data_IF_164912869285
#
_entry.id   IF_164912869285
#
_cell.length_a   1.000
_cell.length_b   1.000
_cell.length_c   1.000
_cell.angle_alpha   90.00
_cell.angle_beta   90.00
_cell.angle_gamma   90.00
#
_symmetry.space_group_name_H-M   'P 1'
#
loop_
_entity.id
_entity.type
_entity.pdbx_description
1 polymer ?
#
# COMPACT_ATOMS: atom_id res chain seq x y z
N UNK A 1 5.68 50.88 -21.19
CA UNK A 1 7.11 50.19 -21.59
C UNK A 1 6.79 48.93 -22.25
N UNK A 2 6.44 49.00 -23.77
CA UNK A 2 6.25 47.60 -24.64
C UNK A 2 7.71 46.60 -24.49
N UNK A 3 8.14 45.80 -23.91
CA UNK A 3 9.00 44.62 -24.56
C UNK A 3 8.50 43.83 -25.57
N UNK A 4 8.44 44.32 -26.37
CA UNK A 4 7.87 43.02 -28.01
C UNK A 4 9.06 42.26 -27.51
N UNK A 5 8.84 41.06 -28.05
CA UNK A 5 10.16 39.61 -27.78
C UNK A 5 9.21 39.31 -29.28
N UNK A 6 10.74 39.46 -30.25
CA UNK A 6 10.92 38.86 -31.82
C UNK A 6 11.03 37.24 -31.60
N UNK A 7 10.42 37.25 -32.46
CA UNK A 7 10.83 35.25 -32.98
C UNK A 7 11.15 34.86 -33.48
N UNK A 8 12.20 34.39 -33.52
CA UNK A 8 13.92 34.31 -35.04
C UNK A 8 12.90 33.06 -35.76
N UNK A 9 12.50 33.16 -36.63
CA UNK A 9 12.30 31.71 -37.65
C UNK A 9 13.66 31.08 -38.02
N UNK A 10 13.62 29.86 -37.69
CA UNK A 10 14.46 28.84 -38.14
C UNK A 10 14.38 28.30 -39.79
N UNK A 11 15.30 28.25 -40.59
CA UNK A 11 14.81 27.83 -41.88
C UNK A 11 15.04 26.28 -41.91
N UNK A 12 13.63 25.78 -42.67
CA UNK A 12 13.81 24.30 -42.89
C UNK A 12 14.79 23.75 -43.99
N UNK A 13 15.31 23.03 -43.27
CA UNK A 13 16.45 22.01 -44.72
C UNK A 13 15.65 21.33 -44.83
N UNK A 14 15.54 21.15 -46.39
CA UNK A 14 14.85 20.09 -47.66
C UNK A 14 16.45 19.23 -47.53
N UNK A 15 16.08 17.98 -46.83
CA UNK A 15 17.24 16.89 -47.63
C UNK A 15 16.41 16.06 -48.23
N UNK A 16 16.64 16.38 -49.86
CA UNK A 16 16.64 15.78 -51.18
C UNK A 16 16.47 14.14 -51.11
N UNK A 17 15.54 13.16 -51.43
CA UNK A 17 15.47 11.71 -51.46
C UNK A 17 16.91 10.95 -52.27
N UNK A 18 17.85 10.67 -52.45
CA UNK A 18 18.77 9.91 -53.74
C UNK A 18 18.14 8.82 -53.99
N UNK A 19 17.81 8.98 -55.00
CA UNK A 19 17.63 7.59 -56.07
C UNK A 19 19.13 6.68 -55.96
N UNK A 20 18.50 5.32 -55.79
CA UNK A 20 20.08 4.52 -56.22
C UNK A 20 18.77 3.24 -56.93
N UNK A 21 18.78 3.04 -58.21
CA UNK A 21 18.06 2.28 -58.89
C UNK A 21 19.65 1.00 -59.23
N UNK A 22 18.86 0.06 -59.40
CA UNK A 22 19.24 -1.56 -60.10
C UNK A 22 20.27 -2.67 -59.28
N UNK A 23 19.64 -3.35 -59.64
CA UNK A 23 19.76 -4.99 -59.88
C UNK A 23 21.35 -5.90 -59.20
N UNK A 24 20.00 -6.76 -58.42
CA UNK A 24 20.80 -8.10 -58.83
C UNK A 24 19.99 -9.29 -58.72
N UNK A 25 19.56 -10.06 -59.75
CA UNK A 25 18.40 -11.06 -60.08
C UNK A 25 19.65 -12.42 -59.18
N UNK A 26 18.53 -13.57 -58.82
CA UNK A 26 18.69 -14.54 -58.51
C UNK A 26 19.64 -15.41 -58.02
N UNK A 27 18.70 -16.21 -56.19
CA UNK A 27 19.39 -17.58 -56.49
C UNK A 27 18.13 -17.57 -55.59
N UNK A 28 16.82 -18.66 -56.16
CA UNK A 28 15.87 -19.50 -55.37
C UNK A 28 16.78 -20.50 -54.57
N UNK A 29 16.97 -20.31 -53.31
CA UNK A 29 17.34 -22.03 -52.48
C UNK A 29 15.96 -21.86 -51.35
N UNK A 30 15.10 -22.84 -52.42
CA UNK A 30 14.02 -23.36 -51.48
C UNK A 30 14.62 -24.08 -50.24
N UNK A 31 14.24 -23.34 -49.17
CA UNK A 31 14.53 -24.02 -47.66
C UNK A 31 13.21 -24.26 -47.53
N UNK A 32 12.65 -25.74 -47.49
CA UNK A 32 11.82 -26.11 -47.11
C UNK A 32 11.93 -26.54 -45.12
N UNK A 33 11.42 -25.63 -44.79
CA UNK A 33 11.17 -26.23 -43.21
C UNK A 33 10.18 -26.88 -43.09
N UNK A 34 10.31 -27.71 -42.76
CA UNK A 34 9.69 -28.80 -42.23
C UNK A 34 9.00 -28.45 -40.82
N UNK A 35 8.10 -27.64 -40.64
CA UNK A 35 7.40 -26.87 -39.35
C UNK A 35 6.62 -28.58 -38.23
N UNK A 36 7.75 -28.96 -37.68
CA UNK A 36 7.20 -29.88 -36.87
C UNK A 36 6.50 -29.90 -36.13
N UNK A 37 4.90 -29.64 -36.06
CA UNK A 37 4.00 -29.36 -35.51
C UNK A 37 3.87 -30.52 -34.20
N UNK A 38 4.83 -30.07 -32.95
CA UNK A 38 4.67 -30.71 -31.74
C UNK A 38 3.30 -30.00 -31.10
N UNK A 39 2.44 -31.16 -31.43
CA UNK A 39 1.06 -30.80 -30.39
C UNK A 39 1.40 -31.13 -29.05
N UNK A 40 1.74 -30.16 -28.26
CA UNK A 40 1.77 -30.00 -26.99
C UNK A 40 0.04 -30.22 -26.65
N UNK A 41 -0.14 -31.29 -25.93
CA UNK A 41 -1.54 -31.25 -25.38
C UNK A 41 -1.06 -30.49 -24.13
N UNK A 42 -1.49 -29.61 -23.88
CA UNK A 42 -1.66 -28.72 -22.57
C UNK A 42 -2.07 -29.79 -21.80
N UNK A 43 -2.27 -30.27 -20.32
CA UNK A 43 -2.93 -31.24 -19.54
C UNK A 43 -4.05 -30.32 -19.25
N UNK A 44 -5.18 -30.29 -19.67
CA UNK A 44 -6.51 -29.79 -19.45
C UNK A 44 -6.83 -30.08 -17.89
N UNK A 45 -6.20 -29.30 -17.04
CA UNK A 45 -6.39 -29.34 -15.63
C UNK A 45 -7.69 -28.95 -15.75
N UNK A 46 -8.92 -29.57 -15.26
CA UNK A 46 -10.41 -29.57 -15.16
C UNK A 46 -9.89 -28.47 -13.64
N UNK A 47 -9.99 -27.86 -13.48
CA UNK A 47 -10.49 -27.27 -11.93
C UNK A 47 -11.41 -27.81 -11.52
N UNK A 48 -11.60 -28.81 -10.89
CA UNK A 48 -12.57 -29.11 -10.19
C UNK A 48 -13.09 -28.16 -8.99
N UNK A 49 -14.45 -28.38 -8.66
CA UNK A 49 -15.17 -27.15 -8.00
C UNK A 49 -13.81 -27.24 -6.63
N UNK A 50 -13.71 -25.51 -6.45
CA UNK A 50 -12.72 -24.91 -5.18
C UNK A 50 -13.43 -25.15 -4.33
N UNK A 51 -13.05 -25.87 -3.06
CA UNK A 51 -13.46 -25.90 -2.00
C UNK A 51 -13.46 -25.01 -1.10
N UNK A 52 -14.06 -24.28 0.17
CA UNK A 52 -13.94 -22.57 0.75
C UNK A 52 -12.38 -23.53 1.55
N UNK A 53 -11.94 -24.69 1.74
CA UNK A 53 -10.54 -24.29 2.11
C UNK A 53 -9.54 -24.11 1.28
N UNK A 54 -9.77 -24.53 -0.01
CA UNK A 54 -8.78 -24.50 -1.38
C UNK A 54 -8.46 -22.88 -1.32
N UNK A 55 -9.41 -22.27 -1.44
CA UNK A 55 -9.97 -20.74 -1.33
C UNK A 55 -8.65 -20.09 -0.38
N UNK A 56 -8.88 -20.46 0.71
CA UNK A 56 -8.33 -19.82 1.81
C UNK A 56 -6.90 -20.18 2.06
N UNK A 57 -6.64 -21.74 1.81
CA UNK A 57 -5.18 -22.04 1.43
C UNK A 57 -4.66 -21.38 0.68
N UNK A 58 -5.08 -21.30 -0.95
CA UNK A 58 -4.53 -20.43 -1.61
C UNK A 58 -4.23 -18.67 -1.33
N UNK A 59 -5.30 -18.32 0.07
CA UNK A 59 -5.24 -16.95 -0.06
C UNK A 59 -3.48 -16.76 1.25
N UNK A 60 -3.97 -17.97 2.14
CA UNK A 60 -2.86 -18.21 2.54
C UNK A 60 -1.14 -17.96 2.38
N UNK A 61 -1.15 -18.73 1.59
CA UNK A 61 0.19 -18.89 0.71
C UNK A 61 0.08 -17.93 -0.29
N UNK A 62 -0.30 -17.20 -0.72
CA UNK A 62 0.04 -16.00 -1.60
C UNK A 62 0.42 -14.43 -0.61
N UNK A 63 -0.50 -14.44 0.71
CA UNK A 63 -0.31 -13.60 1.70
C UNK A 63 1.34 -13.62 2.29
N UNK A 64 1.59 -15.34 2.66
CA UNK A 64 2.78 -15.54 2.64
C UNK A 64 4.17 -14.97 2.10
N UNK A 65 3.64 -15.27 0.27
CA UNK A 65 4.64 -14.95 -0.53
C UNK A 65 4.29 -13.29 -0.71
N UNK A 66 3.67 -12.22 -0.34
CA UNK A 66 3.99 -11.40 -0.66
C UNK A 66 3.96 -10.25 0.06
N UNK A 67 4.07 -10.85 1.40
CA UNK A 67 4.56 -9.83 2.63
C UNK A 67 6.17 -9.29 2.54
N UNK A 68 6.03 -8.19 2.34
CA UNK A 68 7.37 -7.36 2.05
C UNK A 68 8.10 -7.43 3.14
N UNK A 69 8.29 -7.41 4.32
CA UNK A 69 8.90 -7.66 5.54
C UNK A 69 9.35 -9.21 5.99
N UNK A 70 10.59 -9.59 6.65
CA UNK A 70 10.51 -10.67 7.35
C UNK A 70 9.45 -10.91 8.38
N UNK A 71 8.98 -12.29 8.28
CA UNK A 71 7.85 -12.74 9.27
C UNK A 71 8.31 -13.36 10.63
N UNK A 72 8.06 -12.99 11.53
CA UNK A 72 8.25 -14.01 12.95
C UNK A 72 7.20 -14.88 13.41
N UNK A 73 7.30 -16.11 13.42
CA UNK A 73 6.26 -16.89 13.69
C UNK A 73 6.46 -17.48 15.18
N UNK A 74 7.44 -16.97 15.72
CA UNK A 74 7.86 -17.45 17.09
C UNK A 74 5.85 -17.66 17.49
N UNK A 75 5.98 -18.64 18.66
CA UNK A 75 4.68 -18.46 19.44
C UNK A 75 3.73 -18.35 18.46
N UNK A 76 3.32 -17.84 16.92
CA UNK A 76 1.90 -17.63 16.16
C UNK A 76 1.71 -18.71 14.96
N UNK A 77 0.21 -18.38 14.85
CA UNK A 77 -0.09 -19.32 13.57
C UNK A 77 0.21 -19.01 12.46
N UNK A 78 1.22 -19.35 12.21
CA UNK A 78 1.15 -18.91 10.12
C UNK A 78 0.82 -19.49 9.80
N UNK A 79 -0.60 -19.80 9.58
CA UNK A 79 -2.19 -19.76 8.55
C UNK A 79 -2.59 -18.50 8.61
N UNK A 80 -2.69 -18.07 10.08
CA UNK A 80 -3.81 -16.90 10.51
C UNK A 80 -2.37 -15.57 9.89
N UNK A 81 -1.47 -15.78 10.40
CA UNK A 81 -0.06 -14.90 9.81
C UNK A 81 -0.35 -14.62 8.00
N UNK A 82 -0.60 -15.55 7.63
CA UNK A 82 -0.43 -15.53 5.76
C UNK A 82 -2.07 -15.05 5.47
N UNK A 83 -2.69 -15.49 6.59
CA UNK A 83 -4.18 -14.92 5.41
C UNK A 83 -3.85 -13.63 6.09
N UNK A 84 -3.47 -13.27 7.36
CA UNK A 84 -3.47 -11.38 7.82
C UNK A 84 -2.67 -10.85 7.03
N UNK A 85 -1.88 -11.48 6.22
CA UNK A 85 -0.47 -10.39 4.79
C UNK A 85 -1.50 -10.45 3.93
N UNK A 86 -2.20 -11.49 3.41
CA UNK A 86 -3.10 -11.28 2.24
C UNK A 86 -3.90 -10.42 2.20
N UNK A 87 -5.05 -10.21 3.39
CA UNK A 87 -5.94 -9.36 3.56
C UNK A 87 -5.12 -7.49 4.10
N UNK A 88 -4.18 -7.27 4.35
CA UNK A 88 -3.41 -6.48 4.73
C UNK A 88 -2.72 -5.97 3.53
N UNK A 89 -2.22 -6.71 2.90
CA UNK A 89 -1.09 -6.32 1.38
C UNK A 89 -2.25 -6.09 -0.28
N UNK A 90 -2.66 -7.05 0.16
CA UNK A 90 -3.69 -7.60 -1.04
C UNK A 90 -5.59 -6.83 -0.86
N UNK A 91 -5.77 -7.32 0.03
CA UNK A 91 -7.47 -6.22 -0.13
C UNK A 91 -7.88 -5.06 0.80
N UNK A 92 -7.10 -4.94 1.75
CA UNK A 92 -7.69 -3.97 2.35
C UNK A 92 -6.66 -2.39 2.07
N UNK A 93 -5.61 -2.60 2.01
CA UNK A 93 -4.42 -1.65 1.41
C UNK A 93 -4.46 -0.93 2.97
N UNK A 94 -4.20 -1.52 3.46
CA UNK A 94 -3.75 -0.77 5.42
C UNK A 94 -2.51 0.01 5.17
N UNK A 95 -1.21 -0.51 4.22
CA UNK A 95 -0.40 0.36 3.81
C UNK A 95 -0.54 2.22 3.58
N UNK A 96 -1.70 1.79 2.03
CA UNK A 96 -1.74 3.04 1.69
C UNK A 96 -2.20 4.13 2.59
N UNK A 97 -2.76 3.91 3.58
CA UNK A 97 -3.07 5.15 4.81
C UNK A 97 -2.39 4.82 5.84
N UNK A 98 -1.53 3.72 6.33
CA UNK A 98 -0.83 3.23 8.17
C UNK A 98 0.87 3.50 7.02
N UNK A 99 1.35 4.18 6.11
CA UNK A 99 2.71 4.69 5.61
C UNK A 99 2.80 6.47 5.88
N UNK A 100 3.83 7.02 5.50
CA UNK A 100 3.99 8.31 5.66
C UNK A 100 3.36 8.93 4.59
N UNK A 101 2.40 8.23 3.43
CA UNK A 101 1.90 8.80 2.79
C UNK A 101 2.29 8.26 1.43
N UNK A 102 1.82 8.54 -0.02
CA UNK A 102 2.19 8.23 -1.54
C UNK A 102 3.77 8.31 -1.73
N UNK A 103 4.43 9.32 -1.35
CA UNK A 103 5.35 9.51 -1.96
C UNK A 103 6.48 8.90 -1.46
N UNK A 104 6.26 8.14 -0.13
CA UNK A 104 7.03 7.18 0.63
C UNK A 104 6.68 5.57 1.08
N UNK A 105 5.55 5.52 0.16
CA UNK A 105 4.83 4.06 0.51
C UNK A 105 5.93 2.61 -0.42
N UNK A 106 6.40 3.17 -1.73
CA UNK A 106 7.33 2.55 -2.03
C UNK A 106 8.60 2.88 -2.74
N UNK A 107 9.78 2.40 -2.80
CA UNK A 107 11.12 3.30 -3.13
C UNK A 107 10.86 3.63 -4.36
N UNK A 108 11.90 4.76 -4.50
CA UNK A 108 11.79 5.77 -5.29
C UNK A 108 11.59 5.40 -6.92
N UNK A 109 12.14 4.47 -7.29
CA UNK A 109 12.52 3.98 -8.90
C UNK A 109 11.27 3.00 -9.13
N UNK A 110 10.72 2.35 -8.15
CA UNK A 110 9.17 1.85 -8.73
C UNK A 110 8.00 2.47 -7.81
N UNK A 111 8.11 3.43 -7.56
CA UNK A 111 6.79 4.25 -7.03
C UNK A 111 5.43 4.29 -7.73
N UNK A 112 4.62 3.46 -7.76
CA UNK A 112 3.17 4.05 -8.92
C UNK A 112 2.72 5.69 -8.48
N UNK A 113 3.02 6.06 -7.91
CA UNK A 113 2.79 7.32 -7.92
C UNK A 113 3.28 9.00 -7.76
N UNK A 114 4.32 8.39 -8.58
CA UNK A 114 5.89 8.92 -8.85
C UNK A 114 5.80 9.23 -10.25
N UNK A 115 6.34 10.51 -10.70
CA UNK A 115 5.95 11.04 -12.57
C UNK A 115 8.22 10.70 -12.43
N UNK A 116 8.31 9.35 -12.88
CA UNK A 116 9.92 8.78 -12.53
C UNK A 116 10.27 8.51 -14.43
N UNK A 117 10.92 9.14 -14.79
CA UNK A 117 11.29 9.21 -15.80
C UNK A 117 12.39 8.24 -15.93
N UNK A 118 12.59 6.69 -16.87
CA UNK A 118 11.79 6.64 -17.88
C UNK A 118 11.10 5.09 -17.48
N UNK A 119 10.32 5.47 -16.36
CA UNK A 119 9.68 4.27 -16.14
C UNK A 119 8.17 4.89 -15.72
N UNK A 120 7.53 4.93 -16.87
CA UNK A 120 6.10 5.63 -16.82
C UNK A 120 5.09 4.49 -15.87
N UNK A 121 3.93 5.21 -16.00
CA UNK A 121 3.21 4.33 -14.60
C UNK A 121 2.98 3.50 -14.12
N UNK A 122 3.51 2.36 -15.02
CA UNK A 122 3.83 1.15 -14.49
C UNK A 122 5.46 0.38 -14.92
N UNK A 123 6.07 0.96 -15.07
CA UNK A 123 8.00 1.09 -15.51
C UNK A 123 8.58 0.22 -14.28
N UNK A 124 8.47 0.31 -13.40
CA UNK A 124 9.51 -0.34 -12.75
C UNK A 124 8.53 -1.67 -11.36
N UNK A 125 9.26 -2.52 -10.81
CA UNK A 125 8.99 -3.55 -10.03
C UNK A 125 8.75 -2.32 -8.58
N UNK A 126 7.35 -2.73 -8.14
CA UNK A 126 6.66 -1.72 -6.97
C UNK A 126 7.50 -2.38 -6.06
N UNK A 127 7.95 -1.72 -5.43
CA UNK A 127 8.79 -1.88 -4.09
C UNK A 127 8.43 -1.52 -2.84
N UNK A 128 7.85 -2.05 -1.64
CA UNK A 128 7.11 -1.14 -0.72
C UNK A 128 8.96 -0.98 -0.05
N UNK A 129 8.02 0.25 0.21
CA UNK A 129 9.78 0.73 1.09
C UNK A 129 9.31 0.36 2.93
N UNK A 130 10.27 -1.00 3.18
CA UNK A 130 10.58 -1.31 4.29
C UNK A 130 10.30 -0.32 5.52
N UNK A 131 11.27 1.04 4.98
CA UNK A 131 11.37 1.89 6.45
C UNK A 131 9.95 2.58 7.22
N UNK A 132 8.80 2.48 6.28
CA UNK A 132 7.64 3.16 6.64
C UNK A 132 6.55 2.36 6.02
N UNK A 133 6.47 0.80 6.09
CA UNK A 133 5.62 -0.20 6.05
C UNK A 133 4.94 -0.04 7.31
N UNK A 134 3.40 0.55 7.04
CA UNK A 134 2.61 0.37 8.38
C UNK A 134 2.93 0.99 9.31
N UNK A 135 4.24 2.04 9.47
CA UNK A 135 4.93 2.88 10.26
C UNK A 135 3.86 3.70 10.73
N UNK A 136 2.58 3.95 10.23
CA UNK A 136 2.11 5.34 10.47
C UNK A 136 2.66 6.51 10.19
N UNK A 137 1.54 7.76 10.53
CA UNK A 137 2.37 9.22 10.53
C UNK A 137 1.34 9.92 9.02
N UNK A 138 0.85 9.19 8.49
CA UNK A 138 0.32 9.64 7.00
C UNK A 138 -0.32 10.93 7.93
N UNK A 139 -0.26 11.97 7.39
CA UNK A 139 -1.18 13.61 7.30
C UNK A 139 -2.19 13.32 6.79
N UNK A 140 -3.60 13.26 7.07
CA UNK A 140 -5.06 13.62 6.18
C UNK A 140 -5.14 14.91 6.26
N UNK A 141 -4.21 15.84 6.56
CA UNK A 141 -4.17 17.44 6.90
C UNK A 141 -5.31 17.82 7.73
N UNK A 142 -5.75 19.18 7.37
CA UNK A 142 -6.70 19.94 8.35
C UNK A 142 -8.09 19.05 8.29
N UNK A 143 -8.34 19.21 9.52
CA UNK A 143 -10.16 18.29 9.74
C UNK A 143 -10.72 19.03 10.68
N UNK A 144 -12.17 19.02 9.96
CA UNK A 144 -12.96 20.25 10.68
C UNK A 144 -13.34 21.85 10.15
N UNK A 145 -14.20 22.45 10.81
CA UNK A 145 -14.02 23.69 10.00
C UNK A 145 -13.03 25.01 11.05
N UNK A 146 -12.26 23.94 12.32
CA UNK A 146 -11.51 24.83 12.88
C UNK A 146 -9.88 24.39 12.07
N UNK A 147 -9.99 24.10 10.87
CA UNK A 147 -9.05 22.82 10.12
C UNK A 147 -7.37 23.12 10.31
N UNK A 148 -7.04 24.55 10.34
CA UNK A 148 -6.02 24.91 10.10
C UNK A 148 -5.19 24.45 11.31
N UNK A 149 -5.51 23.85 12.45
CA UNK A 149 -4.54 23.35 13.82
C UNK A 149 -4.81 22.03 13.81
N UNK A 150 -5.76 21.41 13.41
CA UNK A 150 -6.31 20.04 13.68
C UNK A 150 -5.97 19.13 12.83
N UNK A 151 -4.47 18.24 12.60
CA UNK A 151 -4.07 17.54 11.77
C UNK A 151 -4.20 15.89 12.26
N UNK A 152 -4.91 15.17 11.14
CA UNK A 152 -5.35 13.89 11.92
C UNK A 152 -4.02 12.84 10.81
N UNK A 153 -3.72 12.21 12.02
CA UNK A 153 -2.53 11.14 11.46
C UNK A 153 -2.49 9.56 11.32
N UNK A 154 -2.19 8.82 10.98
CA UNK A 154 -2.05 7.52 10.92
C UNK A 154 -1.53 6.95 12.03
N UNK A 155 -1.91 6.43 12.58
CA UNK A 155 -1.45 5.26 13.59
C UNK A 155 -0.18 4.25 12.79
N UNK A 156 0.54 3.92 14.30
CA UNK A 156 1.95 2.59 13.71
C UNK A 156 1.01 1.74 13.54
N UNK A 157 0.97 0.67 12.98
CA UNK A 157 0.42 -0.36 13.16
C UNK A 157 1.42 -1.42 13.50
N UNK A 158 2.71 -1.32 13.28
CA UNK A 158 3.86 -2.31 13.82
C UNK A 158 3.53 -2.31 15.23
N UNK A 159 4.20 -4.00 15.49
CA UNK A 159 4.32 -4.30 17.18
C UNK A 159 5.04 -3.21 18.06
N UNK A 160 4.66 -3.24 19.71
CA UNK A 160 5.74 -2.67 20.04
C UNK A 160 6.70 -3.70 21.03
N UNK A 161 7.34 -3.32 21.80
CA UNK A 161 8.45 -4.02 22.16
C UNK A 161 7.76 -5.46 22.85
N UNK A 162 6.91 -5.47 23.23
CA UNK A 162 5.97 -6.65 23.92
C UNK A 162 5.30 -7.82 22.64
N UNK A 163 5.87 -7.08 21.41
CA UNK A 163 5.54 -8.01 20.47
C UNK A 163 3.64 -8.07 20.21
N UNK A 164 3.17 -7.32 20.86
CA UNK A 164 1.71 -7.25 20.25
C UNK A 164 1.48 -5.92 18.87
N UNK A 165 0.58 -6.22 18.21
CA UNK A 165 0.42 -5.13 17.11
C UNK A 165 -0.22 -3.82 17.38
N UNK A 166 -0.23 -3.23 16.36
CA UNK A 166 -0.89 -1.54 16.91
C UNK A 166 0.10 -0.98 17.89
N UNK A 167 1.47 -1.17 18.10
CA UNK A 167 1.90 -0.33 19.35
C UNK A 167 1.44 -0.84 20.89
N UNK A 168 1.40 -2.29 21.01
CA UNK A 168 1.20 -2.85 21.91
C UNK A 168 -0.34 -3.56 22.34
N UNK A 169 -1.13 -2.81 21.53
CA UNK A 169 -2.77 -3.36 21.97
C UNK A 169 -2.95 -4.85 21.86
N UNK A 170 -3.16 -5.11 23.20
CA UNK A 170 -4.10 -6.44 23.24
C UNK A 170 -5.27 -6.70 22.22
N UNK A 171 -5.37 -8.28 21.84
CA UNK A 171 -6.10 -8.17 20.43
C UNK A 171 -7.76 -7.63 20.69
N UNK A 172 -8.18 -7.65 22.17
CA UNK A 172 -9.80 -7.45 22.25
C UNK A 172 -9.83 -6.04 22.07
N UNK A 173 -8.47 -5.05 22.53
CA UNK A 173 -8.89 -3.63 22.56
C UNK A 173 -8.51 -3.73 20.44
N UNK A 174 -7.98 -4.56 19.59
CA UNK A 174 -7.70 -4.43 18.43
C UNK A 174 -9.13 -4.51 17.87
N UNK A 175 -9.71 -5.70 18.39
CA UNK A 175 -11.17 -6.09 17.90
C UNK A 175 -12.09 -5.12 18.09
N UNK A 176 -12.12 -4.15 19.48
CA UNK A 176 -13.21 -3.24 19.86
C UNK A 176 -12.87 -2.27 18.81
N UNK A 177 -11.83 -1.73 18.33
CA UNK A 177 -11.07 -0.61 17.78
C UNK A 177 -12.16 -0.87 16.26
N UNK A 178 -11.66 -2.29 15.52
CA UNK A 178 -12.27 -2.41 14.52
C UNK A 178 -14.13 -2.55 14.48
N UNK A 179 -14.51 -3.12 15.19
CA UNK A 179 -15.87 -3.39 16.07
C UNK A 179 -16.93 -1.72 16.12
N UNK A 180 -15.78 -0.88 16.50
CA UNK A 180 -16.64 0.37 17.32
C UNK A 180 -16.18 1.18 16.61
N UNK A 181 -15.12 1.43 16.24
CA UNK A 181 -13.82 2.62 16.27
C UNK A 181 -13.31 3.40 17.35
N UNK A 182 -13.42 3.03 18.24
CA UNK A 182 -12.87 3.22 19.76
C UNK A 182 -11.49 3.90 19.84
N UNK A 183 -11.38 5.21 19.61
CA UNK A 183 -10.18 5.49 19.82
C UNK A 183 -9.34 5.48 21.38
N UNK A 184 -8.62 4.74 21.63
CA UNK A 184 -8.35 4.19 23.13
C UNK A 184 -6.90 5.92 23.50
N UNK A 185 -6.21 6.05 22.47
CA UNK A 185 -5.35 7.61 22.80
C UNK A 185 -6.11 8.30 23.25
N UNK A 186 -7.14 8.82 22.35
CA UNK A 186 -7.95 9.98 22.77
C UNK A 186 -7.20 11.67 22.35
N UNK A 187 -6.26 11.01 21.59
CA UNK A 187 -5.36 12.37 20.43
C UNK A 187 -6.47 13.42 20.75
N UNK A 188 -7.69 13.68 19.98
CA UNK A 188 -8.25 14.56 19.49
C UNK A 188 -9.56 14.50 20.44
N UNK A 189 -9.75 14.35 21.92
CA UNK A 189 -11.04 14.66 22.22
C UNK A 189 -12.02 15.61 21.49
N UNK A 190 -13.25 15.58 22.09
CA UNK A 190 -14.51 16.28 22.20
C UNK A 190 -14.22 17.55 22.94
N UNK A 191 -14.41 19.10 21.91
CA UNK A 191 -13.92 20.24 22.79
C UNK A 191 -14.84 20.70 24.02
N UNK A 192 -14.33 21.20 24.62
CA UNK A 192 -15.19 21.32 26.18
C UNK A 192 -14.77 22.98 26.38
N UNK A 193 -15.41 23.80 25.43
CA UNK A 193 -15.53 25.40 25.91
C UNK A 193 -14.45 25.63 24.22
N UNK A 194 -13.95 26.30 24.85
CA UNK A 194 -13.12 27.36 23.64
C UNK A 194 -11.87 26.01 22.76
N UNK A 195 -12.11 26.06 21.86
CA UNK A 195 -11.52 25.41 21.17
C UNK A 195 -9.94 25.49 20.89
N UNK A 196 -9.03 24.41 21.24
CA UNK A 196 -7.51 24.66 21.54
C UNK A 196 -6.52 24.38 20.09
N UNK A 197 -7.60 23.95 19.20
CA UNK A 197 -6.75 22.72 17.71
C UNK A 197 -6.60 21.57 17.84
N UNK A 198 -6.44 21.27 18.78
CA UNK A 198 -6.61 19.85 19.23
C UNK A 198 -7.95 18.75 19.30
N UNK A 199 -8.62 19.14 19.99
CA UNK A 199 -10.33 18.67 19.94
C UNK A 199 -10.78 19.02 18.65
N UNK A 200 -11.95 17.98 18.94
CA UNK A 200 -12.67 17.59 17.59
C UNK A 200 -14.04 18.40 18.19
N UNK A 201 -14.65 19.83 17.15
CA UNK A 201 -16.16 20.14 17.16
C UNK A 201 -16.86 19.22 16.77
N UNK A 202 -18.19 19.49 17.37
CA UNK A 202 -19.49 18.70 16.87
C UNK A 202 -19.41 19.08 15.44
N UNK A 203 -20.06 18.30 14.51
CA UNK A 203 -20.96 16.91 14.64
C UNK A 203 -19.97 15.96 15.18
N UNK A 204 -18.26 16.18 14.66
CA UNK A 204 -17.62 15.30 15.09
C UNK A 204 -17.41 14.46 16.45
N UNK A 205 -17.04 13.20 16.82
CA UNK A 205 -16.91 12.54 17.98
C UNK A 205 -15.58 12.18 18.18
N UNK A 206 -14.90 13.06 19.22
CA UNK A 206 -13.53 12.49 19.43
C UNK A 206 -12.94 11.22 20.00
N UNK A 207 -14.44 9.97 20.76
CA UNK A 207 -14.52 8.68 21.15
C UNK A 207 -13.91 7.97 20.59
N UNK A 208 -14.29 8.03 19.13
CA UNK A 208 -13.83 7.22 18.38
C UNK A 208 -12.97 7.50 16.80
N UNK A 209 -12.32 6.61 16.14
CA UNK A 209 -11.13 7.20 15.18
C UNK A 209 -11.52 8.10 14.14
N UNK A 210 -11.40 8.76 13.71
CA UNK A 210 -11.82 9.79 12.78
C UNK A 210 -11.14 8.89 11.27
N UNK A 211 -11.44 9.29 9.96
CA UNK A 211 -10.88 8.81 9.02
C UNK A 211 -10.76 7.33 8.80
N UNK A 212 -10.58 6.61 9.67
CA UNK A 212 -10.12 5.22 9.39
C UNK A 212 -11.43 4.45 9.28
N UNK A 213 -11.73 3.52 8.14
CA UNK A 213 -13.19 2.79 7.73
C UNK A 213 -13.20 1.52 8.65
N UNK A 214 -13.47 1.99 10.23
CA UNK A 214 -14.07 0.90 10.64
C UNK A 214 -15.53 0.41 10.31
N UNK A 215 -16.27 1.78 9.93
CA UNK A 215 -17.80 1.23 9.67
C UNK A 215 -17.87 0.26 8.57
N UNK A 216 -17.31 0.06 7.93
CA UNK A 216 -16.66 -0.73 6.67
C UNK A 216 -16.62 -1.84 7.35
N UNK A 217 -15.14 -2.21 8.68
CA UNK A 217 -14.31 -3.22 8.63
C UNK A 217 -15.12 -3.75 10.16
N UNK A 218 -16.03 -3.35 10.52
CA UNK A 218 -17.09 -3.90 11.78
C UNK A 218 -17.93 -4.82 11.35
N UNK A 219 -17.79 -5.40 9.76
CA UNK A 219 -18.23 -6.25 9.22
C UNK A 219 -17.52 -7.80 8.42
N UNK A 220 -16.19 -7.45 8.98
CA UNK A 220 -15.65 -8.39 9.23
C UNK A 220 -15.58 -9.71 9.51
N UNK A 221 -15.19 -10.80 9.20
CA UNK A 221 -15.33 -12.25 9.95
C UNK A 221 -14.51 -12.04 11.36
N UNK A 222 -14.67 -12.25 12.75
CA UNK A 222 -13.42 -12.55 13.76
C UNK A 222 -12.51 -13.40 13.32
N UNK A 223 -12.54 -14.32 12.20
CA UNK A 223 -10.95 -14.96 12.22
C UNK A 223 -10.29 -13.93 11.53
N UNK A 224 -10.93 -12.79 10.32
CA UNK A 224 -9.76 -12.22 9.38
C UNK A 224 -9.61 -10.93 10.82
N UNK A 225 -10.45 -10.52 11.21
CA UNK A 225 -9.49 -9.65 12.49
C UNK A 225 -8.49 -10.35 13.18
N UNK A 226 -8.74 -11.33 13.53
CA UNK A 226 -7.44 -12.27 14.32
C UNK A 226 -6.32 -12.34 13.33
N UNK A 227 -6.49 -12.70 11.86
CA UNK A 227 -5.68 -12.69 10.95
C UNK A 227 -4.83 -11.78 10.63
N UNK A 228 -6.04 -10.62 10.59
CA UNK A 228 -4.70 -9.25 10.54
C UNK A 228 -3.62 -8.79 12.07
N UNK A 229 -4.46 -8.99 12.91
CA UNK A 229 -4.19 -9.11 14.24
C UNK A 229 -2.68 -9.53 14.62
N UNK A 230 -2.84 -11.01 14.05
CA UNK A 230 -1.51 -12.18 14.34
C UNK A 230 -0.69 -11.62 12.99
N UNK A 231 -0.89 -11.24 12.16
CA UNK A 231 0.03 -10.32 10.67
C UNK A 231 1.12 -9.24 11.55
N UNK A 232 0.20 -8.30 11.91
CA UNK A 232 0.65 -6.81 12.37
C UNK A 232 1.99 -7.35 13.65
N UNK A 233 1.40 -8.53 14.51
CA UNK A 233 2.26 -9.16 15.40
C UNK A 233 3.48 -9.66 14.87
N UNK A 234 3.59 -10.53 13.71
CA UNK A 234 4.64 -11.05 13.30
C UNK A 234 5.45 -9.88 12.39
N UNK A 235 5.20 -8.87 12.06
CA UNK A 235 6.30 -7.67 11.41
C UNK A 235 7.08 -7.12 12.67
N UNK A 236 8.24 -6.45 11.73
CA UNK A 236 9.06 -5.98 12.42
C UNK A 236 8.59 -4.61 13.16
N UNK A 237 8.94 -4.26 14.22
CA UNK A 237 8.61 -2.95 14.89
C UNK A 237 9.31 -1.55 13.88
N UNK A 238 8.75 -0.94 13.81
CA UNK A 238 9.24 0.53 13.12
C UNK A 238 8.89 2.08 14.05
N UNK A 239 10.27 1.80 14.56
CA UNK A 239 10.03 3.45 15.58
C UNK A 239 9.83 4.87 14.17
N UNK A 240 8.37 5.31 14.88
CA UNK A 240 7.88 6.43 13.85
C UNK A 240 8.14 7.32 14.70
N UNK A 241 9.22 8.42 14.21
CA UNK A 241 9.12 9.90 14.71
C UNK A 241 9.19 10.59 13.60
N UNK A 242 7.72 11.33 13.87
CA UNK A 242 7.45 12.48 12.85
C UNK A 242 7.36 14.25 13.77
N UNK A 243 8.03 14.68 13.38
CA UNK A 243 8.16 16.03 14.60
C UNK A 243 6.68 16.79 13.99
N UNK A 244 5.74 16.79 15.46
CA UNK A 244 5.07 17.18 15.12
C UNK A 244 3.53 16.87 14.94
N UNK A 245 4.36 15.46 14.68
CA UNK A 245 2.54 14.28 15.08
C UNK A 245 2.77 13.65 16.48
N UNK A 246 1.77 13.53 16.73
CA UNK A 246 1.41 13.08 18.07
C UNK A 246 2.28 11.59 18.26
N UNK A 247 2.20 11.13 19.58
CA UNK A 247 2.72 9.94 19.90
C UNK A 247 2.39 8.94 18.65
N UNK A 248 2.77 7.99 17.93
CA UNK A 248 2.21 7.04 17.28
C UNK A 248 2.10 5.92 17.40
N UNK A 249 2.13 5.98 18.78
CA UNK A 249 1.82 4.47 19.47
C UNK A 249 3.10 3.34 18.82
N UNK A 250 4.10 3.73 19.48
CA UNK A 250 5.59 2.61 19.35
C UNK A 250 6.17 2.60 20.11
N UNK A 251 7.10 1.94 20.36
CA UNK A 251 7.78 1.71 21.07
C UNK A 251 8.83 0.52 21.13
N UNK A 252 9.72 0.09 20.42
CA UNK A 252 10.52 -1.02 19.70
C UNK A 252 11.93 -1.16 20.89
N UNK A 253 12.24 -0.47 21.93
CA UNK A 253 12.96 -0.75 23.11
C UNK A 253 12.46 -0.86 24.08
#
# INVERSE_FOLDING_TARGET
MNNRLKLHSIPALLLKPKSLSKMWVASAAFFTIAVLLVSFKTPSVKAGPQTDNDLNESKIQLGLAIAPVPLNFEHRNKRLVGLGSYIVNAQADCNGCHSRGPSTEYLGPGNPYLLSPPHGPFGGMQEVNIATYLGGGRDFGPFGSHSELLHLYSRNLTPDKTGRAAGGLTYEQFLTILRTGKDYDHIHPNCTGTPDGNCLLPPFNGDVLQVMPWPVQQHMSDNDIRAIYEYLSAIPCIDTNIAGAPVLRNNCN
#
